data_IF_218018445769
#
_entry.id   IF_218018445769
#
_cell.length_a   1.000
_cell.length_b   1.000
_cell.length_c   1.000
_cell.angle_alpha   90.00
_cell.angle_beta   90.00
_cell.angle_gamma   90.00
#
_symmetry.space_group_name_H-M   'P 1'
#
loop_
_entity.id
_entity.type
_entity.pdbx_description
1 polymer ?
#
# COMPACT_ATOMS: atom_id res chain seq x y z
N UNK A 1 -6.90 -0.19 6.97
CA UNK A 1 -6.08 1.28 7.19
C UNK A 1 -6.99 2.68 6.75
N UNK A 2 -6.09 3.89 7.18
CA UNK A 2 -7.07 5.19 7.31
C UNK A 2 -6.54 5.56 5.87
N UNK A 3 -7.52 6.35 4.70
CA UNK A 3 -6.89 7.36 3.80
C UNK A 3 -6.05 8.46 3.87
N UNK A 4 -5.29 8.64 4.81
CA UNK A 4 -3.58 8.76 4.86
C UNK A 4 -2.75 8.13 5.16
N UNK A 5 -3.30 6.61 4.69
CA UNK A 5 -1.94 5.37 4.76
C UNK A 5 -2.11 5.02 6.29
N UNK A 6 -2.47 5.16 7.09
CA UNK A 6 -2.16 5.23 8.92
C UNK A 6 -2.28 4.11 8.82
N UNK A 7 -1.78 3.28 9.46
CA UNK A 7 -1.73 1.23 9.47
C UNK A 7 -2.28 1.25 11.21
N UNK A 8 -2.87 0.42 11.69
CA UNK A 8 -3.19 0.31 12.63
C UNK A 8 -3.27 -1.23 13.47
N UNK A 9 -2.36 -1.79 13.83
CA UNK A 9 -2.43 -3.34 14.50
C UNK A 9 -2.92 -3.33 15.46
N UNK A 10 -3.26 -4.54 15.56
CA UNK A 10 -3.99 -5.23 16.62
C UNK A 10 -3.68 -6.60 16.86
N UNK A 11 -4.13 -6.96 18.29
CA UNK A 11 -3.67 -7.91 18.96
C UNK A 11 -2.14 -8.42 18.55
N UNK A 12 -1.86 -9.31 17.98
CA UNK A 12 -0.75 -10.05 17.82
C UNK A 12 0.05 -9.70 16.48
N UNK A 13 -0.41 -8.77 15.91
CA UNK A 13 -0.18 -8.20 14.11
C UNK A 13 0.91 -7.45 14.34
N UNK A 14 2.04 -7.73 13.86
CA UNK A 14 3.23 -6.68 13.39
C UNK A 14 2.87 -5.78 13.34
N UNK A 15 3.97 -4.30 13.22
CA UNK A 15 3.44 -3.22 12.51
C UNK A 15 4.81 -2.99 12.04
N UNK A 16 5.08 -2.84 10.59
CA UNK A 16 6.18 -3.12 9.55
C UNK A 16 6.00 -1.11 9.38
N UNK A 17 5.25 0.06 9.41
CA UNK A 17 5.39 0.91 9.48
C UNK A 17 4.05 1.96 8.41
N UNK A 18 3.85 3.25 8.03
CA UNK A 18 2.71 3.70 8.16
C UNK A 18 3.32 4.97 7.24
N UNK A 19 2.25 5.19 6.38
CA UNK A 19 2.85 6.71 6.01
C UNK A 19 1.67 7.82 6.65
N UNK A 20 1.06 7.41 7.85
CA UNK A 20 0.06 8.34 8.51
C UNK A 20 0.53 10.07 8.59
N UNK A 21 2.08 9.70 8.75
CA UNK A 21 2.56 11.15 9.24
C UNK A 21 2.99 11.79 8.13
N UNK A 22 3.17 11.27 6.61
CA UNK A 22 3.43 11.92 5.34
C UNK A 22 2.44 12.79 4.87
N UNK A 23 2.82 13.64 3.94
CA UNK A 23 1.97 14.61 3.54
C UNK A 23 1.99 13.81 2.08
N UNK A 24 0.81 13.11 1.51
CA UNK A 24 0.27 12.01 0.42
C UNK A 24 -0.01 13.49 -0.32
N UNK A 25 0.40 12.73 -2.04
CA UNK A 25 -0.14 13.21 -3.16
C UNK A 25 -1.52 12.88 -3.36
N UNK A 26 -1.54 11.81 -3.18
CA UNK A 26 -2.83 10.97 -3.39
C UNK A 26 -3.32 10.44 -2.16
N UNK A 27 -4.47 10.00 -1.75
CA UNK A 27 -5.66 9.40 -0.32
C UNK A 27 -4.74 7.97 -1.01
N UNK A 28 -4.64 6.90 0.25
CA UNK A 28 -4.38 4.86 0.18
C UNK A 28 -5.46 4.59 0.00
N UNK A 29 -5.61 3.66 -1.54
CA UNK A 29 -7.47 3.24 -1.45
C UNK A 29 -7.36 1.51 -1.22
N UNK A 30 -5.68 1.20 -1.16
CA UNK A 30 -6.00 -0.30 -0.72
C UNK A 30 -4.50 -0.58 -0.21
N UNK A 31 -4.27 -1.79 0.35
CA UNK A 31 -3.62 -2.36 1.19
C UNK A 31 -3.11 -4.20 1.33
N UNK A 32 -2.10 -4.43 0.17
CA UNK A 32 -1.98 -5.52 -0.04
C UNK A 32 -0.73 -6.73 1.08
N UNK A 33 -1.38 -7.54 1.67
CA UNK A 33 -0.42 -8.28 2.40
C UNK A 33 0.56 -9.18 1.42
N UNK A 34 2.45 -9.32 1.90
CA UNK A 34 2.62 -10.08 1.64
C UNK A 34 3.30 -10.74 2.88
N UNK A 35 4.35 -12.17 1.71
CA UNK A 35 4.45 -13.06 2.98
C UNK A 35 5.49 -11.75 3.98
N UNK A 36 6.25 -11.10 3.95
CA UNK A 36 6.95 -10.11 4.63
C UNK A 36 6.45 -8.98 5.85
N UNK A 37 5.48 -8.61 4.65
CA UNK A 37 4.91 -7.13 5.37
C UNK A 37 3.59 -6.90 4.41
N UNK A 38 3.10 -5.51 3.85
CA UNK A 38 2.43 -4.79 2.97
C UNK A 38 2.76 -4.22 2.44
N UNK A 39 2.31 -3.64 1.36
CA UNK A 39 2.70 -2.68 0.33
C UNK A 39 1.12 -1.96 0.66
N UNK A 40 1.06 -0.44 0.28
CA UNK A 40 -0.07 0.48 0.56
C UNK A 40 -0.12 1.21 -1.23
N UNK A 41 -0.88 1.34 -1.66
CA UNK A 41 -1.53 1.38 -2.44
C UNK A 41 -2.23 2.91 -2.63
N UNK A 42 -1.56 3.81 -3.19
CA UNK A 42 -2.41 5.22 -3.13
C UNK A 42 -3.29 5.14 -4.96
N UNK A 43 -4.25 6.65 -4.92
CA UNK A 43 -5.55 6.32 -6.24
C UNK A 43 -4.32 6.81 -7.22
N UNK A 44 -3.21 7.88 -7.23
CA UNK A 44 -2.38 7.70 -8.38
C UNK A 44 -1.24 6.73 -8.93
N UNK A 45 -1.57 5.23 -7.95
CA UNK A 45 -0.66 4.29 -8.44
C UNK A 45 0.57 3.99 -7.51
N UNK A 46 0.95 5.07 -7.09
CA UNK A 46 2.05 4.99 -6.44
C UNK A 46 2.24 3.67 -4.77
N UNK A 47 2.80 3.41 -4.89
CA UNK A 47 3.19 2.24 -4.10
C UNK A 47 4.33 2.63 -2.80
N UNK A 48 3.66 2.10 -1.73
CA UNK A 48 4.53 2.18 -0.46
C UNK A 48 4.74 1.38 0.53
N UNK A 49 6.13 0.25 0.27
CA UNK A 49 6.16 -0.85 0.82
C UNK A 49 6.82 -1.12 2.16
N UNK A 50 6.17 -1.54 3.07
CA UNK A 50 6.66 -1.57 4.56
C UNK A 50 6.82 -3.59 4.92
N UNK A 51 8.08 -3.37 5.20
CA UNK A 51 8.85 -4.88 5.09
C UNK A 51 8.65 -5.65 4.04
N UNK A 52 8.58 -5.42 2.42
CA UNK A 52 7.74 -5.69 1.80
C UNK A 52 9.18 -5.72 0.83
N UNK A 53 9.92 -6.04 -0.21
CA UNK A 53 10.15 -5.98 -1.71
C UNK A 53 10.05 -4.86 -2.20
N UNK A 54 10.22 -4.10 -2.66
CA UNK A 54 9.58 -2.90 -3.77
C UNK A 54 10.10 -3.65 -5.14
N UNK A 55 9.13 -3.68 -5.92
CA UNK A 55 8.65 -3.93 -6.99
C UNK A 55 8.50 -3.17 -8.25
N UNK A 56 7.99 -1.73 -8.08
CA UNK A 56 8.19 -0.37 -8.84
C UNK A 56 6.57 0.10 -8.11
N UNK A 57 6.15 1.16 -8.45
CA UNK A 57 5.34 2.51 -8.27
C UNK A 57 5.18 2.90 -9.57
N UNK A 58 3.39 2.97 -9.70
CA UNK A 58 2.65 3.89 -10.96
C UNK A 58 2.63 5.24 -11.17
N UNK A 59 2.86 5.62 -9.82
CA UNK A 59 3.07 7.22 -9.25
C UNK A 59 3.42 8.32 -10.77
N UNK A 60 4.58 7.28 -11.52
CA UNK A 60 5.30 8.34 -12.65
C UNK A 60 4.52 8.30 -13.93
N UNK A 61 3.15 7.79 -13.91
CA UNK A 61 2.35 7.48 -14.90
C UNK A 61 1.08 8.31 -14.72
N UNK A 62 0.27 8.89 -15.66
CA UNK A 62 -0.78 9.92 -15.88
C UNK A 62 -1.92 8.64 -15.99
N UNK A 63 -2.59 8.06 -14.86
CA UNK A 63 -3.68 7.38 -14.44
C UNK A 63 -5.07 7.99 -15.53
N UNK A 64 -5.69 7.76 -16.58
CA UNK A 64 -6.86 7.60 -16.97
C UNK A 64 -8.01 7.76 -16.07
N UNK A 65 -7.97 6.73 -14.94
CA UNK A 65 -8.59 6.74 -13.69
C UNK A 65 -8.33 6.13 -12.44
N UNK A 66 -8.80 6.41 -11.12
CA UNK A 66 -7.87 6.25 -10.22
C UNK A 66 -7.53 4.78 -9.51
N UNK A 67 -6.65 4.57 -8.83
CA UNK A 67 -6.45 2.77 -8.49
C UNK A 67 -7.53 2.85 -7.45
N UNK A 68 -8.53 2.55 -7.45
CA UNK A 68 -9.78 2.05 -5.88
C UNK A 68 -9.29 0.59 -5.61
N UNK A 69 -8.80 -0.39 -5.90
CA UNK A 69 -8.14 -1.71 -5.05
C UNK A 69 -7.01 -2.14 -5.83
N UNK A 70 -6.54 -3.08 -5.00
CA UNK A 70 -5.00 -3.85 -4.83
C UNK A 70 -5.58 -5.04 -4.55
N UNK A 71 -5.10 -6.26 -5.08
CA UNK A 71 -4.78 -7.68 -4.52
C UNK A 71 -3.52 -8.16 -5.19
N UNK A 72 -2.97 -8.58 -4.19
CA UNK A 72 -1.70 -9.71 -5.29
C UNK A 72 -2.41 -11.03 -4.63
N UNK A 73 -1.93 -11.40 -5.92
CA UNK A 73 -1.95 -12.95 -6.59
C UNK A 73 -0.82 -13.57 -6.20
N UNK A 74 -0.86 -14.36 -4.66
CA UNK A 74 0.09 -15.50 -4.61
C UNK A 74 -0.52 -16.31 -5.23
N UNK A 75 1.01 -16.96 -6.59
CA UNK A 75 0.85 -17.76 -6.57
C UNK A 75 1.11 -19.49 -5.82
N UNK A 76 -0.09 -19.71 -5.88
CA UNK A 76 -0.42 -21.58 -4.80
C UNK A 76 -0.10 -22.29 -5.76
N UNK A 77 1.86 -22.58 -5.56
CA UNK A 77 2.22 -24.05 -6.13
C UNK A 77 3.15 -23.28 -6.97
#
# INVERSE_FOLDING_TARGET
>A
MASDGGIFSFGDAQFHGSTGAMTLNKPMTSLVQTRLGYDLVAEDGGVFNFNSPFLGSGASSTLSEPVVDATSRVSRW
#
